data_IF_016125613088
#
_entry.id   IF_016125613088
#
_cell.length_a   1.000
_cell.length_b   1.000
_cell.length_c   1.000
_cell.angle_alpha   90.00
_cell.angle_beta   90.00
_cell.angle_gamma   90.00
#
_symmetry.space_group_name_H-M   'P 1'
#
loop_
_entity.id
_entity.type
_entity.pdbx_description
1 polymer ?
#
# COMPACT_ATOMS: atom_id res chain seq x y z
N UNK A 1 66.24 0.76 -32.41
CA UNK A 1 65.13 0.26 -32.18
C UNK A 1 63.97 1.00 -31.31
N UNK A 2 63.03 1.07 -32.13
CA UNK A 2 61.97 2.19 -31.30
C UNK A 2 61.07 1.08 -30.33
N UNK A 3 60.70 0.98 -29.28
CA UNK A 3 59.09 0.51 -28.67
C UNK A 3 58.51 1.12 -28.25
N UNK A 4 57.41 1.02 -29.38
CA UNK A 4 56.15 1.54 -28.92
C UNK A 4 55.27 1.26 -28.10
N UNK A 5 55.31 1.44 -26.87
CA UNK A 5 54.23 1.23 -26.01
C UNK A 5 52.92 1.57 -26.28
N UNK A 6 52.15 0.53 -26.37
CA UNK A 6 50.51 0.99 -26.73
C UNK A 6 49.91 0.96 -25.00
N UNK A 7 49.17 2.02 -25.20
CA UNK A 7 48.05 2.49 -23.83
C UNK A 7 46.92 2.08 -23.85
N UNK A 8 46.77 0.29 -23.48
CA UNK A 8 45.34 -0.08 -23.34
C UNK A 8 44.47 0.50 -21.95
N UNK A 9 43.76 1.99 -22.52
CA UNK A 9 42.96 2.38 -21.72
C UNK A 9 41.07 1.49 -21.46
N UNK A 10 41.67 0.36 -20.30
CA UNK A 10 40.35 -0.36 -19.88
C UNK A 10 39.42 0.74 -19.98
N UNK A 11 38.41 0.99 -20.34
CA UNK A 11 37.38 1.79 -20.09
C UNK A 11 36.64 1.00 -19.41
N UNK A 12 36.58 1.15 -17.90
CA UNK A 12 35.26 0.73 -16.57
C UNK A 12 34.25 1.05 -16.85
N UNK A 13 33.26 0.68 -17.64
CA UNK A 13 31.77 1.56 -17.92
C UNK A 13 31.05 1.09 -16.27
N UNK A 14 31.19 2.46 -15.39
CA UNK A 14 29.65 2.25 -14.33
C UNK A 14 28.47 2.06 -14.88
N UNK A 15 28.38 0.65 -14.49
CA UNK A 15 26.29 0.83 -14.80
C UNK A 15 25.85 1.45 -14.17
N UNK A 16 25.38 2.39 -14.55
CA UNK A 16 24.10 3.31 -13.11
C UNK A 16 23.32 2.57 -13.28
N UNK A 17 23.06 1.40 -12.07
CA UNK A 17 21.29 0.91 -11.67
C UNK A 17 20.61 2.09 -11.40
N UNK A 18 19.80 2.63 -12.45
CA UNK A 18 18.64 3.18 -11.83
C UNK A 18 17.65 2.54 -11.01
N UNK A 19 17.32 2.85 -9.64
CA UNK A 19 16.06 2.19 -9.59
C UNK A 19 15.06 2.91 -9.92
N UNK A 20 14.30 1.92 -10.44
CA UNK A 20 12.97 2.03 -11.21
C UNK A 20 11.72 3.03 -10.25
N UNK A 21 11.47 3.76 -10.48
CA UNK A 21 10.23 4.58 -9.84
C UNK A 21 8.89 3.47 -9.77
N UNK A 22 8.04 3.09 -8.71
CA UNK A 22 6.90 2.66 -8.68
C UNK A 22 5.74 3.44 -9.71
N UNK A 23 5.08 2.93 -10.48
CA UNK A 23 4.76 2.86 -11.42
C UNK A 23 2.94 2.72 -11.12
N UNK A 24 2.04 3.51 -11.64
CA UNK A 24 0.49 3.30 -11.64
C UNK A 24 -0.36 1.91 -11.22
N UNK A 25 0.79 1.27 -12.29
CA UNK A 25 0.39 -0.21 -12.79
C UNK A 25 0.48 -1.24 -11.25
N UNK A 26 1.73 -1.14 -11.49
CA UNK A 26 2.18 -1.86 -10.27
C UNK A 26 2.17 -1.18 -8.85
N UNK A 27 1.74 -0.05 -8.08
CA UNK A 27 1.13 0.51 -7.23
C UNK A 27 0.17 -0.22 -7.12
N UNK A 28 -1.10 -0.22 -7.93
CA UNK A 28 -2.29 -1.00 -8.17
C UNK A 28 -2.35 -2.02 -7.89
N UNK A 29 -1.32 -2.95 -8.26
CA UNK A 29 -1.05 -4.76 -8.62
C UNK A 29 -0.93 -4.76 -7.08
N UNK A 30 -0.02 -3.92 -6.42
CA UNK A 30 0.74 -4.45 -4.85
C UNK A 30 -0.64 -4.24 -3.62
N UNK A 31 -1.37 -3.11 -3.70
CA UNK A 31 -2.40 -2.89 -3.18
C UNK A 31 -3.32 -3.90 -3.77
N UNK A 32 -3.77 -4.19 -4.65
CA UNK A 32 -4.76 -5.03 -4.92
C UNK A 32 -4.85 -6.98 -4.16
N UNK A 33 -3.20 -7.12 -4.31
CA UNK A 33 -2.96 -8.32 -3.69
C UNK A 33 -3.42 -7.94 -2.18
N UNK A 34 -3.19 -6.77 -1.19
CA UNK A 34 -3.27 -6.97 -0.43
C UNK A 34 -4.37 -6.90 0.64
N UNK A 35 -5.41 -6.11 -0.13
CA UNK A 35 -6.76 -5.99 -0.51
C UNK A 35 -7.52 -7.35 -0.65
N UNK A 36 -7.23 -8.37 -1.26
CA UNK A 36 -7.75 -9.23 -1.73
C UNK A 36 -7.18 -10.12 -0.94
N UNK A 37 -5.81 -9.92 -0.12
CA UNK A 37 -5.81 -11.37 0.45
C UNK A 37 -6.57 -11.21 2.11
N UNK A 38 -6.67 -9.26 2.73
CA UNK A 38 -7.46 -9.27 3.37
C UNK A 38 -9.24 -9.52 3.41
N UNK A 39 -10.04 -9.45 2.42
CA UNK A 39 -11.15 -9.88 1.85
C UNK A 39 -11.73 -11.31 1.90
N UNK A 40 -10.49 -12.28 1.52
CA UNK A 40 -10.30 -13.29 1.26
C UNK A 40 -9.93 -14.22 3.18
N UNK A 41 -9.21 -13.58 3.92
CA UNK A 41 -8.41 -13.82 5.34
C UNK A 41 -7.28 -14.58 5.22
N UNK A 42 -6.59 -14.48 3.71
CA UNK A 42 -5.71 -15.04 3.40
C UNK A 42 -4.31 -14.08 3.72
N UNK A 43 -3.46 -14.37 4.95
CA UNK A 43 -2.43 -13.76 5.56
C UNK A 43 -1.34 -14.01 4.82
N UNK A 44 -1.04 -15.03 3.97
CA UNK A 44 0.19 -14.79 3.51
C UNK A 44 -0.05 -14.59 2.60
N UNK A 45 -0.81 -13.87 1.30
CA UNK A 45 -0.77 -13.29 0.76
C UNK A 45 -0.81 -11.91 1.01
N UNK A 46 -1.48 -11.13 2.21
CA UNK A 46 -1.19 -10.17 2.72
C UNK A 46 0.49 -9.80 2.85
N UNK A 47 0.99 -10.85 3.66
CA UNK A 47 2.33 -11.10 4.28
C UNK A 47 3.24 -10.81 2.87
N UNK A 48 3.07 -11.38 1.63
CA UNK A 48 3.70 -11.15 0.48
C UNK A 48 3.81 -9.81 0.18
N UNK A 49 3.51 -8.64 0.30
CA UNK A 49 3.53 -7.39 0.14
C UNK A 49 3.82 -6.10 1.34
N UNK A 50 3.45 -6.99 2.34
CA UNK A 50 3.68 -6.29 3.67
C UNK A 50 5.23 -6.10 4.32
N UNK A 51 5.88 -5.19 4.78
CA UNK A 51 6.86 -5.03 5.35
C UNK A 51 6.79 -5.37 6.80
N UNK A 52 7.82 -5.88 7.20
CA UNK A 52 7.55 -6.71 8.42
C UNK A 52 7.36 -5.90 9.59
N UNK A 53 7.59 -4.46 9.71
CA UNK A 53 7.53 -3.54 10.45
C UNK A 53 6.28 -2.82 10.27
N UNK A 54 5.33 -3.23 9.48
CA UNK A 54 3.91 -2.58 9.14
C UNK A 54 3.32 -2.08 9.87
N UNK A 55 3.11 -0.89 9.81
CA UNK A 55 1.80 -0.27 10.70
C UNK A 55 0.74 0.14 9.91
N UNK A 56 -0.43 0.26 10.66
CA UNK A 56 -1.86 0.83 10.56
C UNK A 56 -2.37 1.76 11.23
N UNK A 57 -3.06 2.91 10.92
CA UNK A 57 -4.04 3.69 11.12
C UNK A 57 -5.25 3.87 11.00
N UNK A 58 -6.07 4.44 11.53
CA UNK A 58 -7.49 4.81 11.29
C UNK A 58 -7.72 5.89 12.24
N UNK A 59 -8.12 7.08 10.88
CA UNK A 59 -8.64 8.40 11.61
C UNK A 59 -10.19 8.37 11.18
N UNK A 60 -11.34 8.69 11.97
CA UNK A 60 -12.73 8.86 11.70
C UNK A 60 -13.46 10.35 12.71
N UNK A 61 -14.63 10.31 12.57
CA UNK A 61 -15.13 11.65 13.53
C UNK A 61 -16.33 10.50 13.95
N UNK A 62 -16.05 10.63 15.78
CA UNK A 62 -16.62 9.86 16.57
C UNK A 62 -18.55 10.12 16.69
N UNK A 63 -19.03 9.81 17.64
CA UNK A 63 -20.84 10.48 17.56
C UNK A 63 -20.31 11.52 18.30
N UNK A 64 -19.53 12.11 19.13
CA UNK A 64 -19.42 13.33 19.67
C UNK A 64 -18.43 14.41 18.77
N UNK A 65 -18.43 14.43 17.67
CA UNK A 65 -18.01 14.98 16.48
C UNK A 65 -16.16 15.16 16.88
N UNK A 66 -15.56 14.33 17.42
CA UNK A 66 -14.03 14.01 18.06
C UNK A 66 -13.52 13.69 16.98
N UNK A 67 -12.17 13.74 16.16
CA UNK A 67 -11.39 13.18 15.62
C UNK A 67 -10.76 12.47 16.52
N UNK A 68 -10.84 11.20 15.63
CA UNK A 68 -10.71 9.79 16.61
C UNK A 68 -9.25 9.33 15.92
N UNK A 69 -7.73 8.81 16.32
CA UNK A 69 -6.75 8.09 15.82
C UNK A 69 -6.73 6.62 16.52
N UNK A 70 -6.96 5.40 16.14
CA UNK A 70 -6.71 4.29 16.29
C UNK A 70 -5.20 3.88 15.51
N UNK A 71 -4.18 2.79 16.71
CA UNK A 71 -3.23 2.41 15.78
C UNK A 71 -3.76 1.32 16.13
N UNK A 72 -3.12 0.46 15.01
CA UNK A 72 -3.33 -0.93 14.79
C UNK A 72 -2.23 -1.57 14.34
N UNK A 73 -1.55 -2.67 15.13
CA UNK A 73 -0.60 -3.39 15.05
C UNK A 73 -0.69 -4.12 13.62
N UNK A 74 0.44 -4.49 12.84
CA UNK A 74 0.35 -5.47 11.68
C UNK A 74 0.00 -6.68 12.06
N UNK A 75 0.07 -7.36 13.39
CA UNK A 75 -0.42 -8.71 13.85
C UNK A 75 -2.09 -8.58 14.23
N UNK A 76 -2.05 -7.65 14.98
CA UNK A 76 -3.99 -7.48 15.21
C UNK A 76 -4.57 -7.54 13.73
N UNK A 77 -4.48 -7.04 12.24
CA UNK A 77 -4.61 -6.58 11.46
C UNK A 77 -4.92 -8.20 10.77
N UNK A 78 -3.98 -8.95 10.93
CA UNK A 78 -3.83 -9.94 9.70
C UNK A 78 -4.28 -11.29 10.80
N UNK A 79 -4.74 -10.86 12.29
CA UNK A 79 -5.51 -11.98 13.22
C UNK A 79 -6.65 -11.57 12.86
N UNK A 80 -7.31 -10.25 12.47
CA UNK A 80 -8.79 -9.94 12.45
C UNK A 80 -8.97 -10.71 11.20
N UNK A 81 -7.72 -10.64 9.83
CA UNK A 81 -7.80 -11.12 8.41
C UNK A 81 -8.66 -12.62 8.50
N UNK A 82 -7.68 -13.12 9.10
CA UNK A 82 -7.71 -15.03 9.68
C UNK A 82 -9.06 -15.24 10.35
N UNK A 83 -9.25 -15.11 11.07
CA UNK A 83 -10.65 -15.17 12.00
C UNK A 83 -11.96 -14.43 11.61
N UNK A 84 -12.05 -13.43 11.13
CA UNK A 84 -13.10 -12.42 10.63
C UNK A 84 -14.62 -13.34 10.31
N UNK A 85 -15.40 -13.44 10.50
CA UNK A 85 -16.52 -14.10 10.20
C UNK A 85 -17.11 -14.24 8.43
N UNK A 86 -17.25 -15.43 8.01
CA UNK A 86 -18.16 -15.53 6.63
C UNK A 86 -19.05 -15.14 7.10
N UNK A 87 -20.06 -14.70 8.24
CA UNK A 87 -21.22 -14.05 7.68
C UNK A 87 -21.72 -12.78 7.35
N UNK A 88 -20.96 -12.12 7.72
CA UNK A 88 -20.65 -10.25 7.28
C UNK A 88 -19.84 -10.66 5.99
N UNK A 89 -21.09 -10.10 4.88
CA UNK A 89 -19.83 -9.70 3.50
C UNK A 89 -20.21 -8.63 3.79
N UNK A 90 -18.53 -7.54 3.52
CA UNK A 90 -18.49 -6.41 3.59
C UNK A 90 -17.73 -6.36 2.10
N UNK A 91 -17.44 -5.47 1.58
CA UNK A 91 -16.89 -4.88 0.06
C UNK A 91 -15.89 -3.56 0.09
N UNK A 92 -14.81 -3.49 0.36
CA UNK A 92 -14.28 -2.40 -0.11
C UNK A 92 -13.94 -1.92 -1.43
N UNK A 93 -14.43 -1.30 -2.19
CA UNK A 93 -14.03 -0.97 -3.10
C UNK A 93 -13.06 0.60 -3.71
N UNK A 94 -12.35 -0.21 -3.54
CA UNK A 94 -11.37 0.97 -4.25
C UNK A 94 -11.81 1.77 -5.69
N UNK A 95 -11.96 3.05 -5.37
CA UNK A 95 -12.47 3.76 -6.83
C UNK A 95 -11.42 4.36 -7.60
N UNK A 96 -10.12 4.91 -7.50
CA UNK A 96 -8.87 5.28 -7.60
C UNK A 96 -7.62 4.79 -7.31
N UNK A 97 -6.52 5.03 -7.89
CA UNK A 97 -5.50 5.07 -7.02
C UNK A 97 -4.21 5.88 -7.85
N UNK A 98 -4.04 6.74 -6.87
CA UNK A 98 -3.07 8.07 -7.20
C UNK A 98 -1.59 7.82 -6.62
N UNK A 99 -0.84 7.53 -7.57
CA UNK A 99 0.59 7.38 -7.03
C UNK A 99 1.49 8.26 -7.26
N UNK A 100 2.11 8.63 -6.29
CA UNK A 100 3.66 9.19 -6.16
C UNK A 100 4.67 8.18 -5.90
N UNK A 101 6.10 8.79 -6.88
CA UNK A 101 6.98 7.70 -6.15
C UNK A 101 8.51 8.69 -6.84
N UNK A 102 8.93 8.19 -5.65
CA UNK A 102 10.29 9.12 -5.65
C UNK A 102 11.77 7.73 -5.14
N UNK A 103 12.62 7.49 -5.98
CA UNK A 103 13.28 6.31 -6.32
C UNK A 103 12.49 5.07 -5.31
N UNK A 104 12.96 4.78 -3.64
CA UNK A 104 12.84 3.93 -3.05
C UNK A 104 11.21 4.02 -2.15
N UNK A 105 10.96 5.38 -2.41
CA UNK A 105 9.82 5.35 -1.62
C UNK A 105 8.64 5.52 -2.64
N UNK A 106 7.51 5.58 -1.70
CA UNK A 106 6.52 5.63 -3.14
C UNK A 106 4.82 5.65 -2.09
N UNK A 107 3.88 6.85 -2.62
CA UNK A 107 2.46 6.97 -1.93
C UNK A 107 1.47 6.73 -3.07
N UNK A 108 0.62 5.71 -2.46
CA UNK A 108 -0.69 5.52 -2.94
C UNK A 108 -1.96 5.54 -2.43
N UNK A 109 -2.50 6.95 -2.86
CA UNK A 109 -3.99 7.50 -2.11
C UNK A 109 -4.91 6.60 -2.58
N UNK A 110 -5.55 5.73 -2.10
CA UNK A 110 -6.79 4.95 -2.46
C UNK A 110 -8.11 5.20 -2.02
N UNK A 111 -8.90 6.02 -2.74
CA UNK A 111 -10.51 6.42 -2.14
C UNK A 111 -11.12 5.30 -2.57
N UNK A 112 -12.00 5.20 -1.52
CA UNK A 112 -12.94 3.71 -1.54
C UNK A 112 -14.34 4.01 -0.99
N UNK A 113 -15.05 2.96 -1.42
CA UNK A 113 -16.67 3.08 -0.89
C UNK A 113 -16.95 2.03 -0.14
N UNK A 114 -17.47 1.89 1.00
CA UNK A 114 -17.58 0.64 1.98
C UNK A 114 -19.03 -0.21 1.74
N UNK A 115 -19.35 -1.49 1.50
CA UNK A 115 -20.19 -1.73 1.37
C UNK A 115 -20.92 -2.98 2.41
N UNK A 116 -22.07 -3.02 3.28
CA UNK A 116 -21.96 -3.63 4.09
C UNK A 116 -23.04 -4.65 4.13
N UNK A 117 -23.29 -6.15 3.79
CA UNK A 117 -24.21 -6.61 3.15
C UNK A 117 -25.17 -5.92 1.89
N UNK A 118 -23.95 -5.70 1.10
CA UNK A 118 -24.80 -5.47 -0.54
C UNK A 118 -25.41 -4.02 0.08
N UNK A 119 -25.13 -3.13 0.92
CA UNK A 119 -26.20 -1.75 1.37
C UNK A 119 -23.85 -0.85 1.44
N UNK A 120 -24.64 0.38 1.27
CA UNK A 120 -23.49 1.40 1.01
C UNK A 120 -23.36 1.80 2.76
N UNK A 121 -22.32 2.06 3.27
CA UNK A 121 -22.24 2.08 4.32
C UNK A 121 -21.43 3.64 4.89
N UNK A 122 -20.23 3.82 4.40
CA UNK A 122 -19.57 4.96 4.73
C UNK A 122 -18.67 4.73 3.47
N UNK A 123 -17.96 6.02 3.21
CA UNK A 123 -16.41 6.14 2.21
C UNK A 123 -15.25 6.99 2.81
N UNK A 124 -14.53 6.82 2.54
CA UNK A 124 -12.83 7.47 2.90
C UNK A 124 -11.67 6.86 1.76
N UNK A 125 -10.93 7.14 2.35
CA UNK A 125 -9.33 6.57 1.53
C UNK A 125 -8.32 6.36 2.45
N UNK A 126 -7.67 5.25 1.74
CA UNK A 126 -6.37 4.61 2.20
C UNK A 126 -4.93 5.60 1.80
N UNK A 127 -4.29 5.96 2.47
CA UNK A 127 -2.94 6.40 2.15
C UNK A 127 -2.19 5.27 2.71
N UNK A 128 -1.43 5.00 1.37
CA UNK A 128 -0.15 3.29 1.26
C UNK A 128 1.31 4.21 1.42
N UNK A 129 1.75 3.87 1.93
CA UNK A 129 3.55 3.98 2.24
C UNK A 129 3.58 3.28 1.81
N UNK A 130 4.73 3.05 0.78
CA UNK A 130 5.41 1.73 -0.06
C UNK A 130 7.13 2.24 -0.22
N UNK A 131 7.63 0.81 0.12
CA UNK A 131 9.44 0.81 0.51
C UNK A 131 9.70 0.35 -0.54
N UNK A 132 10.76 -0.03 -1.26
CA UNK A 132 11.30 -0.77 -2.24
C UNK A 132 12.62 -0.96 -1.61
N UNK A 133 12.59 -2.51 -1.04
CA UNK A 133 13.53 -3.40 -0.16
C UNK A 133 13.16 -4.78 -0.12
N UNK A 134 14.60 -5.11 0.11
CA UNK A 134 14.32 -6.76 -0.60
C UNK A 134 14.33 -7.08 -1.99
N UNK A 135 14.69 -6.07 -3.05
CA UNK A 135 14.05 -6.35 -4.60
C UNK A 135 12.88 -6.31 -4.85
N UNK A 136 12.33 -5.90 -3.67
CA UNK A 136 10.47 -5.89 -4.43
C UNK A 136 10.09 -4.61 -3.22
N UNK A 137 8.68 -3.98 -3.84
CA UNK A 137 7.80 -3.01 -3.17
C UNK A 137 7.10 -3.84 -2.01
N UNK A 138 7.59 -3.19 -0.75
CA UNK A 138 6.47 -3.19 0.25
C UNK A 138 6.00 -2.32 1.16
N UNK A 139 4.32 -2.76 1.23
CA UNK A 139 3.48 -1.67 2.41
C UNK A 139 3.99 -1.36 3.59
N UNK A 140 4.61 -0.04 3.99
CA UNK A 140 5.65 0.04 5.38
C UNK A 140 4.10 0.47 6.34
N UNK A 141 3.34 1.45 5.60
CA UNK A 141 2.31 1.83 6.94
C UNK A 141 1.08 2.03 5.41
N UNK A 142 -0.07 2.23 6.66
CA UNK A 142 -1.34 2.61 6.27
C UNK A 142 -2.26 3.38 6.87
N UNK A 143 -2.87 4.06 6.20
CA UNK A 143 -3.65 5.04 7.12
C UNK A 143 -4.94 5.10 6.21
N UNK A 144 -5.85 4.70 7.07
CA UNK A 144 -7.36 4.58 6.94
C UNK A 144 -8.22 6.01 7.33
N UNK A 145 -9.05 6.42 6.76
CA UNK A 145 -9.82 7.98 6.94
C UNK A 145 -11.41 7.37 6.32
N UNK A 146 -11.84 7.23 7.38
CA UNK A 146 -13.45 6.96 7.42
C UNK A 146 -14.19 7.98 7.41
N UNK A 147 -15.21 8.47 6.76
CA UNK A 147 -16.12 9.39 6.56
C UNK A 147 -17.07 8.75 6.66
N UNK A 148 -18.23 9.24 7.42
CA UNK A 148 -20.08 8.69 7.37
C UNK A 148 -20.70 10.10 6.57
N UNK A 149 -21.72 9.81 5.51
CA UNK A 149 -22.48 10.56 5.36
C UNK A 149 -22.08 10.80 3.58
N UNK A 150 -22.05 11.76 2.86
CA UNK A 150 -21.94 11.96 1.41
C UNK A 150 -20.17 11.83 1.09
N UNK A 151 -20.28 10.74 0.03
CA UNK A 151 -18.74 10.43 0.06
C UNK A 151 -18.43 11.24 -1.60
N UNK A 152 -19.38 12.30 -1.91
CA UNK A 152 -19.06 13.43 -3.04
C UNK A 152 -18.54 14.46 -2.39
N UNK A 153 -17.48 14.52 -3.35
CA UNK A 153 -16.43 15.74 -3.32
C UNK A 153 -17.46 17.22 -3.51
N UNK A 154 -17.79 18.09 -2.32
CA UNK A 154 -18.22 19.45 -2.96
C UNK A 154 -17.51 20.46 -3.47
#
# INVERSE_FOLDING_TARGET
>A
MKFILLFFSVFIGTVCFSQESLSTANGKIIIDIFMNGYKAGDTLKMKSVMHPNMTMNRVYVDTEQKNVLIYIRASDLLNYAATKGKEVVWDEKLTDYIVSSDGNLAHVWAPYEYYKDGKFSHCGANSFTLIYTDESWKILNIIDSVRIGSCHKE
#
